data_IF_744132301068
#
_entry.id   IF_744132301068
#
_cell.length_a   1.000
_cell.length_b   1.000
_cell.length_c   1.000
_cell.angle_alpha   90.00
_cell.angle_beta   90.00
_cell.angle_gamma   90.00
#
_symmetry.space_group_name_H-M   'P 1'
#
loop_
_entity.id
_entity.type
_entity.pdbx_description
1 polymer ?
#
# COMPACT_ATOMS: atom_id res chain seq x y z
N UNK A 1 -25.45 -14.08 15.50
CA UNK A 1 -24.15 -14.22 16.54
C UNK A 1 -23.17 -14.74 15.77
N UNK A 2 -23.03 -15.53 15.24
CA UNK A 2 -22.18 -17.22 14.67
C UNK A 2 -21.71 -16.45 12.94
N UNK A 3 -22.35 -15.67 12.67
CA UNK A 3 -21.74 -14.89 11.13
C UNK A 3 -21.36 -13.99 11.00
N UNK A 4 -21.03 -13.14 12.51
CA UNK A 4 -20.39 -11.73 12.33
C UNK A 4 -19.34 -12.45 13.04
N UNK A 5 -19.42 -12.92 14.03
CA UNK A 5 -17.95 -13.73 14.30
C UNK A 5 -16.93 -14.35 13.65
N UNK A 6 -17.53 -15.27 12.64
CA UNK A 6 -16.75 -15.59 11.01
C UNK A 6 -16.26 -14.50 10.15
N UNK A 7 -17.08 -13.73 10.36
CA UNK A 7 -16.46 -12.72 9.03
C UNK A 7 -15.38 -11.32 10.09
N UNK A 8 -15.56 -11.10 11.46
CA UNK A 8 -14.22 -10.92 12.23
C UNK A 8 -13.09 -11.57 11.78
N UNK A 9 -12.86 -13.24 12.22
CA UNK A 9 -12.60 -14.16 12.28
C UNK A 9 -10.98 -14.00 10.77
N UNK A 10 -11.84 -13.59 9.40
CA UNK A 10 -11.67 -14.04 8.26
C UNK A 10 -10.73 -12.82 8.24
N UNK A 11 -11.46 -11.84 8.40
CA UNK A 11 -10.92 -9.73 8.51
C UNK A 11 -9.67 -10.10 9.41
N UNK A 12 -9.67 -10.76 10.63
CA UNK A 12 -8.52 -10.23 11.32
C UNK A 12 -7.22 -11.61 10.82
N UNK A 13 -7.39 -12.40 10.34
CA UNK A 13 -6.65 -13.09 9.50
C UNK A 13 -5.94 -12.50 8.16
N UNK A 14 -7.05 -12.12 7.52
CA UNK A 14 -6.67 -10.93 6.12
C UNK A 14 -5.64 -9.76 6.49
N UNK A 15 -5.87 -9.11 7.99
CA UNK A 15 -5.39 -8.30 8.37
C UNK A 15 -3.85 -8.73 8.72
N UNK A 16 -3.50 -9.85 9.48
CA UNK A 16 -2.19 -10.63 10.03
C UNK A 16 -1.34 -11.17 7.88
N UNK A 17 -2.16 -11.65 7.26
CA UNK A 17 -1.83 -11.56 6.09
C UNK A 17 -1.09 -10.23 5.52
N UNK A 18 -2.07 -9.21 5.62
CA UNK A 18 -1.43 -7.98 5.08
C UNK A 18 -0.43 -7.11 5.71
N UNK A 19 -0.25 -7.49 6.68
CA UNK A 19 1.09 -7.09 7.99
C UNK A 19 2.17 -8.10 7.24
N UNK A 20 2.36 -9.29 7.21
CA UNK A 20 3.19 -10.02 7.00
C UNK A 20 3.70 -9.54 5.51
N UNK A 21 2.39 -9.19 4.16
CA UNK A 21 2.99 -8.79 3.27
C UNK A 21 3.73 -7.77 3.32
N UNK A 22 3.70 -6.67 4.44
CA UNK A 22 4.29 -5.60 4.68
C UNK A 22 5.69 -5.42 5.15
N UNK A 23 5.83 -6.75 5.85
CA UNK A 23 7.04 -7.22 6.36
C UNK A 23 7.86 -7.96 4.93
N UNK A 24 7.42 -8.88 4.12
CA UNK A 24 8.16 -9.40 3.16
C UNK A 24 8.28 -8.12 2.12
N UNK A 25 7.31 -6.77 1.36
CA UNK A 25 8.13 -5.85 0.93
C UNK A 25 9.50 -5.53 2.03
N UNK A 26 9.63 -5.09 3.11
CA UNK A 26 10.32 -4.23 3.76
C UNK A 26 11.86 -5.49 3.53
N UNK A 27 11.96 -6.38 4.01
CA UNK A 27 12.82 -7.32 3.62
C UNK A 27 13.50 -6.97 1.95
N UNK A 28 12.43 -7.37 1.22
CA UNK A 28 13.15 -7.06 -0.39
C UNK A 28 13.38 -5.79 -0.78
N UNK A 29 13.30 -4.50 0.35
CA UNK A 29 13.75 -3.42 -0.45
C UNK A 29 15.48 -3.22 0.58
N UNK A 30 15.36 -4.09 2.03
CA UNK A 30 16.65 -4.26 2.14
C UNK A 30 17.58 -5.05 1.83
N UNK A 31 16.98 -5.73 1.21
CA UNK A 31 17.95 -6.88 0.33
C UNK A 31 18.79 -6.26 -0.94
N UNK A 32 17.54 -5.46 -1.51
CA UNK A 32 17.89 -4.36 -2.52
C UNK A 32 18.91 -3.36 -2.31
N UNK A 33 18.85 -2.72 -1.15
CA UNK A 33 20.21 -1.63 -0.60
C UNK A 33 21.37 -2.22 -0.06
N UNK A 34 21.63 -3.92 0.12
CA UNK A 34 22.39 -4.25 0.32
C UNK A 34 23.05 -4.95 -0.65
N UNK A 35 22.78 -4.80 -1.68
CA UNK A 35 22.98 -5.85 -3.13
C UNK A 35 23.37 -4.52 -3.90
N UNK A 36 23.00 -2.70 -3.91
CA UNK A 36 23.54 -2.00 -4.36
C UNK A 36 24.78 -1.71 -3.61
N UNK A 37 24.85 -1.47 -2.43
CA UNK A 37 26.20 -1.33 -1.71
C UNK A 37 27.58 -2.71 -2.19
N UNK A 38 27.05 -3.38 -2.43
CA UNK A 38 27.17 -4.85 -3.01
C UNK A 38 28.44 -4.08 -4.49
N UNK A 39 27.45 -3.90 -5.50
CA UNK A 39 27.61 -3.34 -6.62
C UNK A 39 28.69 -1.99 -6.37
N UNK A 40 28.58 -1.05 -5.44
CA UNK A 40 29.26 -0.06 -5.41
C UNK A 40 30.52 -0.42 -4.73
N UNK A 41 30.54 -1.46 -4.21
CA UNK A 41 32.39 -1.66 -3.63
C UNK A 41 32.76 -2.54 -4.68
N UNK A 42 31.85 -3.39 -5.44
CA UNK A 42 32.40 -3.84 -6.61
C UNK A 42 33.31 -2.97 -7.94
N UNK A 43 32.92 -1.30 -7.80
CA UNK A 43 33.14 -0.88 -8.21
C UNK A 43 34.57 0.02 -8.01
N UNK A 44 34.39 0.08 -6.91
CA UNK A 44 35.75 0.47 -6.32
C UNK A 44 36.81 -0.70 -6.14
N UNK A 45 36.53 -1.97 -5.86
CA UNK A 45 37.71 -2.71 -6.28
C UNK A 45 38.12 -2.75 -7.61
N UNK A 46 37.67 -2.76 -8.66
CA UNK A 46 37.76 -2.61 -10.13
C UNK A 46 38.43 -1.09 -10.33
N UNK A 47 38.04 0.02 -9.70
CA UNK A 47 38.99 1.28 -9.64
C UNK A 47 40.47 1.11 -9.37
N UNK A 48 40.61 0.65 -7.86
CA UNK A 48 41.64 0.25 -7.39
C UNK A 48 42.64 -1.03 -8.42
N UNK A 49 41.79 -2.18 -8.46
CA UNK A 49 42.88 -2.77 -9.12
C UNK A 49 43.28 -2.09 -10.90
N UNK A 50 42.70 -1.54 -11.02
CA UNK A 50 43.17 -0.27 -12.53
C UNK A 50 43.73 0.57 -12.15
N UNK A 51 43.96 0.93 -10.96
CA UNK A 51 44.93 2.27 -10.05
C UNK A 51 46.39 1.37 -9.66
N UNK A 52 46.34 0.07 -9.36
CA UNK A 52 46.90 -0.51 -8.98
C UNK A 52 48.23 -0.94 -10.08
N UNK A 53 47.21 -1.19 -11.11
CA UNK A 53 48.24 -1.66 -12.40
C UNK A 53 48.86 -0.53 -13.29
N UNK A 54 48.29 0.84 -13.42
CA UNK A 54 48.86 2.16 -13.70
C UNK A 54 50.00 2.20 -13.30
N UNK A 55 50.09 2.04 -11.76
CA UNK A 55 50.76 2.27 -10.80
C UNK A 55 52.56 1.26 -11.33
N UNK A 56 52.40 0.76 -10.86
CA UNK A 56 52.94 -0.51 -11.66
C UNK A 56 53.85 -0.64 -13.01
N UNK A 57 53.07 -0.68 -14.09
CA UNK A 57 53.73 0.15 -15.60
C UNK A 57 54.28 1.48 -15.18
N UNK A 58 53.71 2.53 -14.59
CA UNK A 58 55.47 3.61 -14.09
C UNK A 58 56.14 3.49 -13.56
N UNK A 59 55.71 2.21 -12.55
CA UNK A 59 57.18 1.91 -11.56
C UNK A 59 58.61 1.39 -12.55
N UNK A 60 57.80 0.08 -13.16
CA UNK A 60 58.56 -0.77 -13.49
C UNK A 60 58.92 -0.75 -15.32
N UNK A 61 58.49 0.01 -15.91
CA UNK A 61 58.33 0.52 -17.47
C UNK A 61 57.91 -0.87 -18.28
N UNK A 62 57.68 -1.61 -17.25
CA UNK A 62 57.21 -2.75 -18.05
C UNK A 62 55.83 -4.10 -17.23
N UNK A 63 55.01 -4.33 -18.30
CA UNK A 63 54.10 -5.50 -17.44
C UNK A 63 54.69 -7.07 -17.57
N UNK A 64 54.61 -7.85 -16.49
CA UNK A 64 55.02 -9.10 -17.25
C UNK A 64 53.77 -9.85 -17.83
N UNK A 65 53.87 -10.54 -18.83
CA UNK A 65 52.89 -11.23 -19.23
C UNK A 65 52.25 -12.19 -18.14
N UNK A 66 52.52 -12.57 -17.28
CA UNK A 66 51.98 -13.55 -16.02
C UNK A 66 50.77 -12.41 -15.18
N UNK A 67 51.61 -11.37 -15.00
CA UNK A 67 51.11 -10.47 -14.40
C UNK A 67 49.94 -9.87 -14.79
N UNK A 68 50.08 -9.38 -16.52
CA UNK A 68 48.90 -9.49 -17.14
C UNK A 68 47.69 -10.15 -17.32
N UNK A 69 48.17 -11.51 -17.39
CA UNK A 69 46.91 -12.20 -17.15
C UNK A 69 46.39 -12.65 -16.25
N UNK A 70 46.87 -12.29 -14.82
CA UNK A 70 46.34 -12.23 -13.48
C UNK A 70 45.34 -11.38 -13.51
N UNK A 71 46.13 -10.07 -13.81
CA UNK A 71 45.07 -8.54 -13.78
C UNK A 71 43.52 -8.61 -14.78
N UNK A 72 44.27 -9.62 -15.67
CA UNK A 72 42.80 -9.73 -16.96
C UNK A 72 42.23 -10.77 -16.30
N UNK A 73 42.13 -11.86 -15.17
CA UNK A 73 41.61 -12.79 -14.89
C UNK A 73 40.49 -12.32 -13.76
N UNK A 74 41.21 -11.38 -12.89
CA UNK A 74 40.58 -10.89 -11.84
C UNK A 74 39.47 -9.97 -12.07
N UNK A 75 40.24 -8.82 -12.95
CA UNK A 75 39.28 -7.73 -13.54
C UNK A 75 37.75 -8.71 -14.46
N UNK A 76 38.34 -9.45 -15.00
CA UNK A 76 36.68 -10.73 -15.56
C UNK A 76 35.71 -10.92 -14.81
N UNK A 77 36.73 -11.50 -13.20
CA UNK A 77 36.07 -12.16 -12.27
C UNK A 77 35.23 -10.96 -11.66
N UNK A 78 35.49 -9.99 -11.28
CA UNK A 78 34.58 -8.89 -10.87
C UNK A 78 33.64 -7.67 -11.95
N UNK A 79 33.90 -8.23 -13.06
CA UNK A 79 33.05 -7.91 -13.76
C UNK A 79 31.96 -8.60 -13.83
N UNK A 80 32.28 -10.13 -14.16
CA UNK A 80 31.11 -11.40 -13.97
C UNK A 80 30.09 -11.03 -12.59
N UNK A 81 30.60 -10.88 -11.28
CA UNK A 81 30.16 -10.62 -10.18
C UNK A 81 29.19 -9.20 -10.28
N UNK A 82 29.93 -8.30 -10.85
CA UNK A 82 29.31 -6.65 -10.61
C UNK A 82 27.63 -7.17 -11.78
N UNK A 83 27.63 -8.15 -12.46
CA UNK A 83 26.53 -8.33 -14.43
C UNK A 83 25.54 -8.56 -13.34
N UNK A 84 26.15 -9.79 -12.83
CA UNK A 84 25.26 -10.88 -11.71
C UNK A 84 24.39 -9.82 -10.63
N UNK A 85 25.08 -9.07 -9.82
CA UNK A 85 24.08 -8.30 -8.70
C UNK A 85 23.51 -7.51 -9.43
N UNK A 86 24.02 -6.76 -10.88
CA UNK A 86 23.01 -5.68 -11.48
C UNK A 86 21.49 -6.38 -12.22
N UNK A 87 22.15 -7.69 -12.49
CA UNK A 87 20.75 -8.97 -12.26
C UNK A 87 19.88 -9.34 -11.14
N UNK A 88 20.62 -9.32 -10.39
CA UNK A 88 19.87 -9.11 -9.20
C UNK A 88 19.02 -8.42 -8.94
N UNK A 89 19.44 -7.46 -8.56
CA UNK A 89 18.41 -5.91 -8.68
C UNK A 89 17.25 -5.62 -9.61
N UNK A 90 17.47 -5.84 -10.86
CA UNK A 90 16.66 -5.68 -11.87
C UNK A 90 15.25 -6.74 -11.20
N UNK A 91 15.86 -8.17 -10.38
CA UNK A 91 14.90 -9.21 -10.24
C UNK A 91 14.33 -8.71 -8.72
N UNK A 92 15.06 -7.88 -8.18
CA UNK A 92 14.75 -7.51 -7.15
C UNK A 92 13.34 -6.03 -7.34
N UNK A 93 13.69 -5.40 -8.05
CA UNK A 93 12.78 -4.80 -8.51
C UNK A 93 11.61 -5.29 -9.35
N UNK A 94 11.46 -6.04 -9.63
CA UNK A 94 9.97 -6.53 -10.52
C UNK A 94 9.48 -7.27 -9.33
N UNK A 95 10.27 -7.79 -8.36
CA UNK A 95 9.50 -8.78 -6.68
C UNK A 95 8.82 -7.20 -5.92
N UNK A 96 9.85 -6.20 -5.64
CA UNK A 96 9.38 -5.07 -4.86
C UNK A 96 7.56 -4.28 -5.77
N UNK A 97 8.09 -4.25 -6.84
CA UNK A 97 6.82 -3.90 -7.77
C UNK A 97 5.74 -4.33 -7.29
N UNK A 98 5.58 -6.21 -7.56
CA UNK A 98 5.07 -7.09 -7.41
C UNK A 98 4.03 -7.42 -6.20
N UNK A 99 5.07 -6.88 -4.93
CA UNK A 99 4.63 -7.22 -3.77
C UNK A 99 3.80 -5.70 -3.03
N UNK A 100 4.47 -4.39 -3.66
CA UNK A 100 3.15 -3.34 -3.39
C UNK A 100 1.71 -3.36 -4.16
N UNK A 101 2.00 -3.84 -4.90
CA UNK A 101 0.52 -4.02 -5.92
C UNK A 101 -0.35 -5.14 -5.19
N UNK A 102 0.24 -6.25 -4.55
CA UNK A 102 -0.29 -6.72 -3.75
C UNK A 102 -1.01 -6.63 -2.30
N UNK A 103 0.10 -5.81 -1.45
CA UNK A 103 -0.57 -4.95 -0.67
C UNK A 103 -1.66 -3.93 -1.06
N UNK A 104 -1.34 -3.37 -2.38
CA UNK A 104 -2.65 -2.34 -2.60
C UNK A 104 -3.98 -2.78 -2.54
N UNK A 105 -4.07 -3.84 -3.08
CA UNK A 105 -5.31 -4.91 -3.78
C UNK A 105 -5.50 -5.48 -1.78
N UNK A 106 -4.73 -5.80 -1.24
CA UNK A 106 -4.94 -6.90 0.27
C UNK A 106 -5.54 -5.36 1.20
N UNK A 107 -5.00 -4.30 0.98
CA UNK A 107 -5.63 -3.20 1.67
C UNK A 107 -7.07 -2.75 1.05
N UNK A 108 -7.44 -2.57 -0.21
CA UNK A 108 -8.83 -2.53 -0.65
C UNK A 108 -9.71 -3.50 -0.60
N UNK A 109 -9.30 -5.03 -0.32
CA UNK A 109 -10.32 -5.78 -0.21
C UNK A 109 -10.42 -5.93 1.60
N UNK A 110 -9.59 -5.53 2.23
CA UNK A 110 -9.82 -5.39 4.04
C UNK A 110 -10.96 -4.33 3.95
N UNK A 111 -10.86 -2.93 2.93
CA UNK A 111 -11.52 -2.11 3.34
C UNK A 111 -13.15 -2.56 3.33
N UNK A 112 -13.32 -3.33 2.32
CA UNK A 112 -14.52 -3.73 1.09
C UNK A 112 -15.20 -4.77 2.72
N UNK A 113 -14.31 -5.65 3.64
CA UNK A 113 -14.55 -6.66 4.08
C UNK A 113 -14.97 -6.16 5.86
N UNK A 114 -14.11 -4.79 6.20
CA UNK A 114 -14.70 -4.17 7.20
C UNK A 114 -15.47 -3.30 7.03
N UNK A 115 -16.49 -2.78 5.77
CA UNK A 115 -17.79 -2.51 5.33
C UNK A 115 -18.58 -3.52 5.40
N UNK A 116 -18.48 -4.95 5.44
CA UNK A 116 -19.33 -5.67 5.13
C UNK A 116 -20.00 -6.14 6.78
N UNK A 117 -18.96 -6.02 7.60
CA UNK A 117 -19.02 -5.89 8.79
C UNK A 117 -19.88 -4.30 9.49
N UNK A 118 -19.23 -3.60 9.48
CA UNK A 118 -19.72 -2.29 10.61
C UNK A 118 -20.84 -2.25 10.04
N UNK A 119 -21.47 -2.01 8.51
CA UNK A 119 -22.41 -1.47 7.63
C UNK A 119 -23.47 -2.07 8.54
N UNK A 120 -24.01 -3.18 8.66
CA UNK A 120 -25.08 -4.02 8.97
C UNK A 120 -25.27 -3.81 10.49
N UNK A 121 -24.15 -4.13 11.34
CA UNK A 121 -24.44 -3.47 12.70
C UNK A 121 -24.56 -1.94 12.82
N UNK A 122 -23.95 -0.93 12.11
CA UNK A 122 -24.35 0.26 12.35
C UNK A 122 -26.23 0.31 12.06
N UNK A 123 -26.70 0.18 10.84
CA UNK A 123 -28.23 -0.13 10.52
C UNK A 123 -29.38 -0.62 11.33
N UNK A 124 -28.57 -1.62 12.29
CA UNK A 124 -29.43 -2.70 13.05
C UNK A 124 -29.48 -1.78 14.18
N UNK A 125 -28.60 -1.05 14.97
CA UNK A 125 -28.29 -0.32 15.98
C UNK A 125 -29.37 0.79 15.88
N UNK A 126 -29.03 1.14 14.62
CA UNK A 126 -30.44 2.62 14.50
C UNK A 126 -31.47 2.10 14.30
N UNK A 127 -31.52 1.00 13.85
CA UNK A 127 -33.18 0.40 13.64
C UNK A 127 -33.72 0.40 15.32
N UNK A 128 -32.92 -0.23 15.64
CA UNK A 128 -33.70 -0.49 17.11
C UNK A 128 -33.29 1.11 18.28
N UNK A 129 -32.33 1.42 17.48
CA UNK A 129 -32.65 3.13 18.29
C UNK A 129 -34.20 3.98 18.19
N UNK A 130 -34.36 3.65 16.56
CA UNK A 130 -35.48 4.34 16.43
C UNK A 130 -36.61 3.51 16.78
N UNK A 131 -36.50 2.14 16.95
CA UNK A 131 -38.08 1.93 17.46
C UNK A 131 -37.92 1.57 19.10
N UNK A 132 -37.17 1.69 20.15
CA UNK A 132 -36.82 2.25 21.43
C UNK A 132 -37.69 3.38 21.73
N UNK A 133 -37.46 4.20 20.71
CA UNK A 133 -37.46 5.79 21.35
C UNK A 133 -38.89 6.29 20.56
N UNK A 134 -39.38 4.98 19.14
CA UNK A 134 -40.53 5.58 18.61
C UNK A 134 -41.66 6.61 19.01
N UNK A 135 -41.82 6.47 20.55
CA UNK A 135 -43.10 6.92 20.78
C UNK A 135 -43.02 8.43 21.17
N UNK A 136 -41.62 7.81 21.83
CA UNK A 136 -41.48 9.87 22.46
C UNK A 136 -40.88 10.58 20.95
N UNK A 137 -40.30 10.41 19.96
CA UNK A 137 -40.06 11.02 18.94
C UNK A 137 -41.28 11.27 18.32
N UNK A 138 -42.38 10.59 18.25
CA UNK A 138 -44.00 11.04 18.14
C UNK A 138 -44.22 11.68 19.13
N UNK A 139 -44.09 11.88 20.31
CA UNK A 139 -44.77 12.80 21.32
C UNK A 139 -43.76 14.45 20.39
N UNK A 140 -43.07 14.10 20.59
CA UNK A 140 -42.36 15.21 20.62
C UNK A 140 -42.19 16.00 19.18
N UNK A 141 -42.44 15.18 18.09
CA UNK A 141 -42.96 15.75 16.78
C UNK A 141 -44.67 16.43 17.29
N UNK A 142 -45.73 15.88 17.86
CA UNK A 142 -46.89 16.32 17.84
C UNK A 142 -46.84 17.68 18.77
N UNK A 143 -45.72 18.07 19.86
CA UNK A 143 -45.93 19.17 20.53
C UNK A 143 -44.91 20.39 19.58
N UNK A 144 -44.36 19.85 18.47
CA UNK A 144 -44.00 21.11 17.78
C UNK A 144 -45.07 21.27 16.50
N UNK A 145 -45.34 20.23 16.05
CA UNK A 145 -46.70 20.72 15.29
C UNK A 145 -47.24 21.65 15.71
N UNK A 146 -48.26 21.33 16.78
CA UNK A 146 -49.66 21.88 17.63
C UNK A 146 -48.88 23.27 18.60
N UNK A 147 -47.63 23.72 18.14
CA UNK A 147 -46.48 24.90 18.76
C UNK A 147 -46.72 26.07 17.86
N UNK A 148 -47.26 25.98 16.67
CA UNK A 148 -47.75 27.33 15.39
C UNK A 148 -46.45 28.01 15.27
N UNK A 149 -44.96 27.20 16.13
CA UNK A 149 -43.62 27.90 15.46
C UNK A 149 -43.07 27.60 14.17
N UNK A 150 -43.82 26.34 13.75
CA UNK A 150 -43.69 26.23 11.85
C UNK A 150 -44.49 26.52 11.01
N UNK A 151 -45.13 27.19 10.67
CA UNK A 151 -46.22 27.84 9.68
C UNK A 151 -45.36 27.31 8.36
N UNK A 152 -46.64 26.72 7.30
CA UNK A 152 -46.27 26.52 6.12
C UNK A 152 -45.58 27.69 5.12
N UNK A 153 -44.24 27.49 4.44
CA UNK A 153 -44.24 28.69 3.14
C UNK A 153 -44.91 29.35 2.62
N UNK A 154 -45.39 30.59 2.31
CA UNK A 154 -46.20 31.18 1.07
C UNK A 154 -45.28 30.68 -0.12
N UNK A 155 -44.24 30.95 -0.21
CA UNK A 155 -43.08 30.82 -1.20
C UNK A 155 -42.37 29.36 -1.45
N UNK A 156 -42.61 28.28 -0.25
CA UNK A 156 -42.21 27.23 -1.32
C UNK A 156 -43.10 26.41 -0.52
N UNK A 157 -43.12 24.65 -1.42
CA UNK A 157 -44.00 23.56 -0.98
C UNK A 157 -43.63 22.88 0.42
N UNK A 158 -42.77 23.30 0.85
CA UNK A 158 -42.83 22.82 2.24
C UNK A 158 -43.50 22.87 3.33
N UNK A 159 -44.16 21.88 3.58
CA UNK A 159 -45.32 22.00 4.75
C UNK A 159 -44.53 21.99 6.25
N UNK A 160 -45.82 22.00 6.99
CA UNK A 160 -45.31 22.24 8.42
C UNK A 160 -44.80 21.26 8.45
N UNK A 161 -45.06 19.67 8.42
CA UNK A 161 -44.26 18.81 8.82
C UNK A 161 -43.17 18.61 8.11
N UNK A 162 -42.88 19.27 7.02
CA UNK A 162 -40.92 18.62 6.27
C UNK A 162 -40.42 19.87 7.22
N UNK A 163 -40.45 21.31 7.93
CA UNK A 163 -40.14 21.48 8.78
C UNK A 163 -39.87 21.20 10.27
N UNK A 164 -40.99 20.48 10.47
CA UNK A 164 -40.75 20.14 12.42
C UNK A 164 -39.79 18.77 11.82
N UNK A 165 -40.03 17.92 11.04
CA UNK A 165 -39.12 16.75 10.81
C UNK A 165 -37.73 17.23 10.47
N UNK A 166 -37.31 18.05 9.30
CA UNK A 166 -36.39 19.30 9.36
C UNK A 166 -35.44 19.60 11.04
N UNK A 167 -36.23 20.62 12.01
CA UNK A 167 -35.92 20.15 12.98
C UNK A 167 -35.34 19.36 13.88
N UNK A 168 -36.03 18.66 13.79
CA UNK A 168 -35.71 17.98 14.59
C UNK A 168 -34.32 16.70 14.26
N UNK A 169 -34.30 16.91 12.84
CA UNK A 169 -33.54 16.00 12.35
C UNK A 169 -31.64 17.27 12.69
N UNK A 170 -31.75 17.72 12.33
CA UNK A 170 -30.95 18.82 13.13
C UNK A 170 -30.41 18.98 14.37
N UNK A 171 -31.91 18.99 15.27
CA UNK A 171 -30.79 18.47 16.99
C UNK A 171 -30.37 17.38 16.71
N UNK A 172 -30.92 16.56 16.39
CA UNK A 172 -30.23 14.95 16.68
C UNK A 172 -28.83 15.26 15.63
N UNK A 173 -28.24 15.92 14.43
CA UNK A 173 -27.52 15.86 13.75
C UNK A 173 -26.16 16.90 14.64
N UNK A 174 -26.50 17.86 15.64
CA UNK A 174 -26.08 18.27 16.77
C UNK A 174 -25.12 17.63 17.61
N UNK A 175 -26.11 16.82 18.32
CA UNK A 175 -26.21 15.85 19.49
C UNK A 175 -25.25 14.90 18.94
N UNK A 176 -24.77 14.04 17.61
CA UNK A 176 -23.89 13.18 17.32
C UNK A 176 -22.64 13.71 17.22
N UNK A 177 -21.44 13.19 18.40
CA UNK A 177 -19.87 13.40 18.11
C UNK A 177 -19.29 12.92 17.36
N UNK A 178 -18.61 13.13 16.14
CA UNK A 178 -17.80 13.07 15.38
C UNK A 178 -16.42 13.09 15.88
N UNK A 179 -16.17 12.96 17.30
CA UNK A 179 -14.55 12.52 17.40
C UNK A 179 -14.94 11.17 17.84
N UNK A 180 -14.08 10.15 17.35
CA UNK A 180 -14.48 8.78 17.54
C UNK A 180 -13.07 8.51 17.33
N UNK A 181 -12.46 7.44 17.89
CA UNK A 181 -11.62 6.61 17.85
C UNK A 181 -11.79 5.19 16.90
N UNK A 182 -11.27 5.01 15.63
CA UNK A 182 -11.78 3.30 15.15
C UNK A 182 -10.97 2.63 16.33
N UNK A 183 -11.40 1.70 16.77
CA UNK A 183 -11.10 0.53 17.20
C UNK A 183 -9.87 -0.51 16.73
N UNK A 184 -9.42 -0.80 17.20
CA UNK A 184 -7.72 -1.06 16.87
C UNK A 184 -7.95 -2.16 15.83
N UNK A 185 -9.28 -3.14 16.49
CA UNK A 185 -9.76 -4.48 15.63
C UNK A 185 -10.06 -3.81 14.50
N UNK A 186 -10.72 -2.99 14.31
CA UNK A 186 -10.82 -2.49 12.67
C UNK A 186 -9.81 -1.29 11.90
N UNK A 187 -9.07 -1.06 12.76
CA UNK A 187 -7.93 -0.14 12.02
C UNK A 187 -7.28 -1.44 11.39
N UNK A 188 -6.91 -0.50 10.12
CA UNK A 188 -5.96 -0.93 8.77
C UNK A 188 -4.85 0.52 8.70
N UNK A 189 -3.92 0.56 8.66
CA UNK A 189 -2.72 1.06 8.16
C UNK A 189 -2.37 0.74 6.51
N UNK A 190 -2.47 2.11 6.45
CA UNK A 190 -1.99 2.15 4.92
C UNK A 190 -0.49 2.23 4.58
N UNK A 191 -0.23 1.26 3.66
CA UNK A 191 1.49 0.93 3.38
C UNK A 191 1.32 1.45 2.25
N UNK A 192 0.69 1.34 0.97
CA UNK A 192 1.00 1.65 -0.16
C UNK A 192 0.36 2.53 -1.07
N UNK A 193 0.42 3.82 -1.86
CA UNK A 193 -0.94 4.63 -2.50
C UNK A 193 -0.65 3.58 -4.01
N UNK A 194 -2.11 4.77 -4.33
CA UNK A 194 -2.10 4.43 -6.07
C UNK A 194 -1.44 4.47 -6.68
N UNK A 195 -0.39 5.74 -6.40
CA UNK A 195 0.81 6.36 -7.45
C UNK A 195 2.02 5.51 -6.84
N UNK A 196 2.22 4.34 -6.48
CA UNK A 196 3.00 4.09 -6.10
C UNK A 196 3.20 1.96 -6.55
N UNK A 197 1.96 2.15 -7.38
CA UNK A 197 1.80 1.30 -8.13
C UNK A 197 1.76 1.10 -9.85
N UNK A 198 2.07 0.23 -10.37
CA UNK A 198 2.26 0.31 -11.70
C UNK A 198 0.87 0.63 -12.53
N UNK A 199 0.54 1.78 -13.87
CA UNK A 199 -0.48 2.24 -14.28
C UNK A 199 -0.54 0.45 -15.05
N UNK A 200 -2.08 0.58 -15.66
CA UNK A 200 -2.17 -0.50 -16.13
C UNK A 200 -1.49 -0.55 -17.67
N UNK A 201 -1.38 0.86 -17.88
CA UNK A 201 -0.68 1.35 -19.34
C UNK A 201 0.40 0.94 -19.41
N UNK A 202 0.85 1.41 -18.31
CA UNK A 202 2.70 0.72 -17.96
C UNK A 202 2.79 -0.76 -18.13
N UNK A 203 2.04 -0.99 -17.60
CA UNK A 203 2.22 -2.66 -17.15
C UNK A 203 2.10 -3.27 -18.45
N UNK A 204 1.32 -3.14 -19.27
CA UNK A 204 0.97 -3.22 -21.23
C UNK A 204 1.73 -2.99 -22.10
N UNK A 205 2.20 -1.67 -21.52
CA UNK A 205 4.03 -1.34 -22.67
C UNK A 205 4.91 -2.65 -22.05
N UNK A 206 5.16 -2.75 -20.92
CA UNK A 206 5.88 -3.51 -20.68
C UNK A 206 6.07 -5.00 -21.11
N UNK A 207 4.83 -5.19 -21.26
CA UNK A 207 4.32 -6.57 -21.54
C UNK A 207 4.75 -6.77 -23.80
N UNK A 208 4.98 -5.84 -23.71
CA UNK A 208 5.24 -5.88 -25.42
C UNK A 208 6.84 -5.81 -25.56
N UNK A 209 7.33 -4.91 -24.24
CA UNK A 209 9.13 -4.87 -24.11
C UNK A 209 9.56 -6.14 -24.41
N UNK A 210 9.67 -7.14 -25.36
CA UNK A 210 10.91 -8.33 -25.06
C UNK A 210 11.82 -8.24 -25.03
N UNK A 211 12.54 -7.05 -24.67
CA UNK A 211 14.20 -6.99 -24.07
C UNK A 211 14.37 -7.51 -23.19
N UNK A 212 15.24 -8.63 -22.91
CA UNK A 212 15.50 -9.41 -22.02
C UNK A 212 16.39 -8.59 -20.66
N UNK A 213 16.02 -9.36 -19.67
CA UNK A 213 15.92 -8.41 -18.02
C UNK A 213 16.74 -9.35 -17.14
N UNK A 214 17.05 -8.93 -16.21
CA UNK A 214 17.10 -9.72 -14.45
C UNK A 214 18.37 -10.88 -15.22
N UNK A 215 18.07 -11.80 -14.80
CA UNK A 215 19.13 -13.21 -15.14
C UNK A 215 18.84 -13.41 -16.61
N UNK A 216 18.06 -13.44 -17.23
CA UNK A 216 17.71 -13.55 -18.22
C UNK A 216 18.75 -13.00 -19.18
N UNK A 217 18.90 -11.56 -19.23
CA UNK A 217 20.05 -10.77 -20.11
C UNK A 217 21.22 -11.26 -19.28
N UNK A 218 21.46 -11.49 -18.09
CA UNK A 218 22.72 -12.13 -17.77
C UNK A 218 23.15 -13.21 -18.55
N UNK A 219 21.90 -14.43 -18.45
CA UNK A 219 22.10 -15.49 -19.84
C UNK A 219 22.96 -15.70 -21.04
N UNK A 220 21.98 -14.47 -21.70
CA UNK A 220 22.36 -14.15 -22.71
C UNK A 220 23.37 -13.56 -23.45
N UNK A 221 24.14 -12.83 -22.20
CA UNK A 221 25.21 -12.18 -22.16
C UNK A 221 26.74 -12.88 -22.27
N UNK A 222 26.22 -14.67 -21.53
CA UNK A 222 27.39 -15.64 -21.80
C UNK A 222 27.90 -15.73 -22.62
#
# INVERSE_FOLDING_TARGET
>A
MTEINTQLTEFTQQKNTYLQEKQSLDDLIAEKQKTENVIQALHNEIEELMQKSKESLTQQNSLSMETFIELKQENAGLKARLEYYQATIEELDCKIDAQKEKIFFTFNQLKTMRSAIIYPQAITALEQLIAQNKEKISEIYCYLELSDQFPPSLYSDESTEDKVKTFITKQIKQAINTDFTIDEQYSIPRFIHKDEIKSPIKKHQESFDNTPKGFQKLINNL
#
